data_IF_961577306508
#
_entry.id   IF_961577306508
#
_cell.length_a   1.000
_cell.length_b   1.000
_cell.length_c   1.000
_cell.angle_alpha   90.00
_cell.angle_beta   90.00
_cell.angle_gamma   90.00
#
_symmetry.space_group_name_H-M   'P 1'
#
loop_
_entity.id
_entity.type
_entity.pdbx_description
1 polymer ?
#
# COMPACT_ATOMS: atom_id res chain seq x y z
N UNK A 1 -4.66 25.88 2.20
CA UNK A 1 -4.44 24.78 2.43
C UNK A 1 -3.51 24.13 2.31
N UNK A 2 -3.24 23.11 3.38
CA UNK A 2 -1.74 22.42 2.69
C UNK A 2 -1.95 21.40 2.47
N UNK A 3 -1.05 20.86 1.29
CA UNK A 3 -0.89 20.15 0.51
C UNK A 3 -0.64 18.51 1.36
N UNK A 4 -1.79 18.11 1.13
CA UNK A 4 -1.62 16.04 1.79
C UNK A 4 -0.20 15.57 1.26
N UNK A 5 0.97 14.75 2.21
CA UNK A 5 1.22 14.06 1.80
C UNK A 5 1.15 12.44 1.42
N UNK A 6 1.44 11.80 0.24
CA UNK A 6 1.19 10.61 -0.51
C UNK A 6 1.99 9.95 0.14
N UNK A 7 1.39 8.97 1.40
CA UNK A 7 2.46 7.99 1.54
C UNK A 7 1.90 6.42 1.04
N UNK A 8 3.11 5.83 1.06
CA UNK A 8 2.93 4.75 -0.14
C UNK A 8 3.65 2.95 0.43
N UNK A 9 3.22 2.23 0.81
CA UNK A 9 3.29 1.05 0.65
C UNK A 9 4.91 0.26 0.30
N UNK A 10 5.95 0.03 0.91
CA UNK A 10 6.79 -0.40 -0.13
C UNK A 10 7.25 -2.17 0.92
N UNK A 11 8.00 -3.00 0.06
CA UNK A 11 7.92 -4.81 0.40
C UNK A 11 9.19 -4.86 0.07
N UNK A 12 9.92 -4.29 -0.89
CA UNK A 12 11.34 -4.64 -1.01
C UNK A 12 11.73 -2.98 -2.03
N UNK A 13 13.15 -2.92 -1.79
CA UNK A 13 13.76 -1.74 -2.21
C UNK A 13 13.23 -1.48 -3.82
N UNK A 14 13.34 -2.10 -4.62
CA UNK A 14 12.66 -2.11 -5.95
C UNK A 14 11.11 -1.18 -6.20
N UNK A 15 10.39 -1.77 -5.03
CA UNK A 15 9.08 -1.26 -4.93
C UNK A 15 9.09 0.50 -4.19
N UNK A 16 10.01 0.25 -3.32
CA UNK A 16 10.68 1.51 -2.53
C UNK A 16 10.75 2.85 -4.03
N UNK A 17 11.83 2.46 -4.62
CA UNK A 17 12.13 2.72 -5.39
C UNK A 17 11.49 3.37 -6.56
N UNK A 18 10.48 2.09 -6.78
CA UNK A 18 9.01 3.02 -7.90
C UNK A 18 8.21 3.98 -6.99
N UNK A 19 8.07 3.86 -6.03
CA UNK A 19 7.12 4.32 -5.03
C UNK A 19 7.71 5.86 -4.92
N UNK A 20 8.83 6.13 -4.71
CA UNK A 20 10.02 7.38 -4.94
C UNK A 20 9.71 8.21 -6.27
N UNK A 21 9.85 7.15 -7.23
CA UNK A 21 10.32 7.79 -8.40
C UNK A 21 8.58 8.07 -9.10
N UNK A 22 7.21 7.57 -8.85
CA UNK A 22 6.09 7.72 -9.42
C UNK A 22 5.25 9.03 -8.18
N UNK A 23 5.83 9.26 -7.61
CA UNK A 23 5.61 10.68 -7.01
C UNK A 23 4.73 10.56 -5.46
N UNK A 24 5.64 9.06 -4.66
CA UNK A 24 5.25 9.55 -3.30
C UNK A 24 6.04 10.50 -2.25
N UNK A 25 5.66 11.03 -1.79
CA UNK A 25 5.86 12.05 -0.80
C UNK A 25 6.42 11.48 0.58
N UNK A 26 6.06 9.88 0.71
CA UNK A 26 6.70 9.27 1.58
C UNK A 26 6.87 8.05 1.64
N UNK A 27 7.37 7.08 1.83
CA UNK A 27 7.04 5.41 2.02
C UNK A 27 7.25 5.18 3.40
N UNK A 28 6.09 3.59 3.60
CA UNK A 28 6.44 3.16 4.69
C UNK A 28 7.16 1.43 4.70
N UNK A 29 8.00 0.90 5.33
CA UNK A 29 8.20 -0.04 5.07
C UNK A 29 8.34 -1.21 6.37
N UNK A 30 8.87 -2.31 6.47
CA UNK A 30 8.92 -2.91 7.68
C UNK A 30 10.18 -4.24 7.94
N UNK A 31 10.86 -4.03 8.67
CA UNK A 31 11.93 -4.91 9.27
C UNK A 31 11.66 -5.92 8.82
N UNK A 32 12.33 -7.46 9.31
CA UNK A 32 12.15 -8.67 9.41
C UNK A 32 11.23 -9.26 10.60
N UNK A 33 11.24 -7.95 11.69
CA UNK A 33 10.70 -8.92 13.03
C UNK A 33 9.94 -7.26 13.40
N UNK A 34 8.58 -7.68 14.39
CA UNK A 34 8.06 -6.53 15.10
C UNK A 34 7.07 -6.08 13.84
N UNK A 35 6.82 -6.50 13.04
CA UNK A 35 5.76 -5.64 12.03
C UNK A 35 4.77 -6.90 11.60
N UNK A 36 3.59 -5.88 11.07
CA UNK A 36 2.06 -6.60 11.01
C UNK A 36 2.42 -7.41 9.40
N UNK A 37 3.46 -7.05 8.96
CA UNK A 37 3.59 -8.09 7.75
C UNK A 37 4.97 -9.00 7.80
N UNK A 38 5.55 -8.78 8.91
CA UNK A 38 6.76 -9.72 8.90
C UNK A 38 7.06 -11.01 8.39
N UNK A 39 6.09 -11.64 8.03
CA UNK A 39 6.14 -13.02 6.97
C UNK A 39 5.61 -13.02 5.46
N UNK A 40 5.82 -11.42 5.16
CA UNK A 40 6.53 -11.02 3.59
C UNK A 40 7.90 -10.96 3.68
N UNK A 41 8.50 -10.48 1.93
CA UNK A 41 9.18 -9.97 1.70
C UNK A 41 9.68 -8.41 2.58
N UNK A 42 10.46 -8.44 3.62
CA UNK A 42 10.90 -7.29 3.97
C UNK A 42 12.15 -6.73 3.81
N UNK A 43 12.51 -5.67 4.49
CA UNK A 43 14.33 -5.24 4.16
C UNK A 43 15.08 -5.46 5.51
N UNK A 44 16.00 -5.73 4.97
CA UNK A 44 17.69 -5.81 5.57
C UNK A 44 17.81 -4.32 5.71
N UNK A 45 18.80 -5.12 6.73
CA UNK A 45 19.80 -2.80 7.19
C UNK A 45 20.49 -2.23 6.15
N UNK A 46 20.73 -3.06 5.46
CA UNK A 46 21.17 -2.79 4.02
C UNK A 46 20.31 -1.85 3.27
N UNK A 47 19.04 -2.69 2.87
CA UNK A 47 18.14 -2.28 2.11
C UNK A 47 17.56 -1.16 3.04
N UNK A 48 17.56 -1.24 4.25
CA UNK A 48 16.95 0.20 4.54
C UNK A 48 18.07 1.42 4.57
N UNK A 49 18.67 1.14 4.66
CA UNK A 49 20.12 2.54 4.12
C UNK A 49 19.94 2.79 2.90
N UNK A 50 20.19 1.96 1.99
CA UNK A 50 19.85 2.33 0.53
C UNK A 50 18.80 2.84 0.18
N UNK A 51 17.66 2.10 0.88
CA UNK A 51 15.90 2.83 0.38
C UNK A 51 15.80 4.21 0.73
N UNK A 52 16.57 4.33 2.08
CA UNK A 52 16.49 6.13 2.86
C UNK A 52 17.37 6.97 2.25
N UNK A 53 18.21 6.26 1.95
CA UNK A 53 18.90 7.67 1.00
C UNK A 53 18.89 7.90 -0.21
N UNK A 54 18.65 6.56 -1.07
CA UNK A 54 17.45 6.91 -2.38
C UNK A 54 16.10 8.10 -1.91
N UNK A 55 15.56 7.91 -1.10
CA UNK A 55 14.05 8.25 -0.89
C UNK A 55 14.72 10.10 -0.52
N UNK A 56 15.49 10.67 0.45
CA UNK A 56 16.09 11.52 0.46
C UNK A 56 16.76 12.41 -0.39
N UNK A 57 17.32 11.52 -1.62
CA UNK A 57 17.97 12.12 -2.81
C UNK A 57 16.70 12.43 -3.68
N UNK A 58 15.72 12.19 -3.49
CA UNK A 58 14.40 11.97 -4.17
C UNK A 58 13.45 13.11 -3.45
N UNK A 59 13.51 13.49 -2.01
CA UNK A 59 13.13 14.50 -1.30
C UNK A 59 11.83 13.78 -0.70
N UNK A 60 11.62 12.16 -0.50
CA UNK A 60 10.61 11.61 0.38
C UNK A 60 11.18 11.08 1.58
N UNK A 61 10.39 10.76 2.36
CA UNK A 61 10.75 10.47 3.70
C UNK A 61 10.29 8.75 3.75
N UNK A 62 10.99 8.43 4.43
CA UNK A 62 10.93 6.57 5.37
C UNK A 62 10.50 6.49 6.41
N UNK A 63 9.28 5.59 6.60
CA UNK A 63 9.12 5.26 8.13
C UNK A 63 8.52 3.76 7.96
N UNK A 64 9.39 3.02 9.23
CA UNK A 64 9.32 1.57 9.70
C UNK A 64 8.58 1.46 10.69
N UNK A 65 7.77 0.37 10.19
CA UNK A 65 6.80 -0.28 10.98
C UNK A 65 7.62 -0.96 12.16
N UNK A 66 6.97 -0.65 13.40
CA UNK A 66 7.16 -1.47 14.85
C UNK A 66 5.62 -1.82 15.43
N UNK A 67 5.05 -2.42 14.72
CA UNK A 67 3.54 -2.19 14.95
C UNK A 67 2.47 -3.78 14.99
N UNK A 68 3.27 -4.76 15.68
CA UNK A 68 2.83 -5.79 16.43
C UNK A 68 1.99 -5.15 17.73
N UNK A 69 1.05 -6.02 18.06
CA UNK A 69 0.38 -5.96 19.57
C UNK A 69 1.60 -7.17 20.47
N UNK A 70 2.35 -6.59 20.94
CA UNK A 70 3.54 -7.20 21.66
C UNK A 70 3.05 -8.03 22.63
N UNK A 71 3.54 -9.43 23.35
CA UNK A 71 4.04 -9.86 24.10
C UNK A 71 5.07 -10.15 25.03
N UNK A 72 4.78 -10.44 26.45
CA UNK A 72 6.24 -9.98 27.27
C UNK A 72 7.66 -10.56 26.32
N UNK A 73 7.30 -11.72 25.48
CA UNK A 73 8.84 -12.87 24.29
C UNK A 73 9.16 -11.98 23.10
N UNK A 74 8.27 -10.92 22.80
CA UNK A 74 8.28 -10.33 21.79
C UNK A 74 9.09 -8.63 22.38
N UNK A 75 8.90 -8.93 23.63
CA UNK A 75 10.06 -7.20 24.51
C UNK A 75 11.70 -7.93 24.36
N UNK A 76 12.07 -9.50 24.01
CA UNK A 76 13.20 -9.76 24.11
C UNK A 76 13.54 -9.34 22.74
N UNK A 77 14.71 -8.58 22.44
CA UNK A 77 15.06 -8.60 20.81
C UNK A 77 14.86 -7.03 20.52
N UNK A 78 13.72 -6.77 21.49
CA UNK A 78 12.99 -4.76 20.74
C UNK A 78 13.80 -3.78 21.62
N UNK A 79 14.41 -3.56 22.18
CA UNK A 79 15.52 -2.99 22.46
C UNK A 79 17.02 -2.74 21.52
N UNK A 80 17.12 -4.15 21.19
CA UNK A 80 18.30 -4.33 19.96
C UNK A 80 17.70 -3.68 18.96
N UNK A 81 17.06 -3.74 18.27
CA UNK A 81 16.37 -3.23 17.16
C UNK A 81 15.84 -1.43 16.84
N UNK A 82 15.45 -1.12 18.19
CA UNK A 82 15.59 0.01 18.17
C UNK A 82 16.91 0.87 18.38
N UNK A 83 17.70 0.01 18.98
CA UNK A 83 19.54 0.60 18.75
C UNK A 83 19.72 0.56 17.43
N UNK A 84 19.11 -0.56 16.71
CA UNK A 84 19.49 -0.78 14.86
C UNK A 84 18.75 0.33 14.27
N UNK A 85 17.91 0.84 14.50
CA UNK A 85 17.00 1.78 13.73
C UNK A 85 17.25 3.53 14.16
N UNK A 86 17.64 3.48 15.34
CA UNK A 86 19.13 4.65 15.73
C UNK A 86 19.75 4.54 14.75
N UNK A 87 20.82 3.75 14.77
CA UNK A 87 22.02 3.67 13.50
C UNK A 87 21.68 3.53 11.80
N UNK A 88 20.37 3.50 11.68
CA UNK A 88 19.68 3.49 10.23
C UNK A 88 19.15 4.71 9.74
N UNK A 89 18.29 5.82 11.01
CA UNK A 89 18.15 6.66 11.03
C UNK A 89 16.34 7.03 10.07
N UNK A 90 15.60 6.48 10.16
CA UNK A 90 14.83 6.56 9.31
C UNK A 90 13.69 7.77 9.88
N UNK A 91 13.09 8.10 9.23
CA UNK A 91 12.33 9.73 9.65
C UNK A 91 11.34 9.40 10.70
N UNK A 92 10.75 7.84 10.79
CA UNK A 92 9.82 7.90 11.86
C UNK A 92 9.46 6.19 12.59
N UNK A 93 8.87 6.05 13.11
CA UNK A 93 8.44 5.02 13.81
C UNK A 93 6.75 4.37 13.99
N UNK A 94 6.62 3.46 12.71
CA UNK A 94 4.89 3.40 13.21
C UNK A 94 5.00 2.12 14.15
N UNK A 95 4.27 2.87 15.31
CA UNK A 95 4.06 1.63 16.37
C UNK A 95 2.54 1.92 17.31
N UNK A 96 2.15 0.66 17.58
CA UNK A 96 0.97 0.24 18.23
C UNK A 96 0.75 0.11 19.35
N UNK A 97 1.94 -0.47 20.35
CA UNK A 97 1.78 -0.66 21.44
C UNK A 97 2.20 0.23 22.52
N UNK A 98 1.87 0.33 23.65
CA UNK A 98 2.33 1.33 24.56
C UNK A 98 3.45 1.30 25.23
N UNK A 99 3.81 -0.62 25.73
CA UNK A 99 5.53 -0.66 26.24
C UNK A 99 6.26 -0.65 24.54
N UNK A 100 6.02 -0.73 23.82
CA UNK A 100 7.12 -0.83 22.65
C UNK A 100 7.34 0.93 22.46
N UNK A 101 6.36 1.94 22.39
CA UNK A 101 6.29 3.33 22.44
C UNK A 101 6.99 4.15 23.58
N UNK A 102 6.85 3.18 24.90
CA UNK A 102 8.14 3.61 25.99
C UNK A 102 9.26 3.37 25.32
N UNK A 103 9.32 1.93 24.86
CA UNK A 103 10.93 1.53 24.88
C UNK A 103 11.22 2.56 23.50
N UNK A 104 10.40 2.74 22.42
CA UNK A 104 11.04 3.79 21.34
C UNK A 104 11.62 5.07 21.88
N UNK A 105 10.80 5.62 22.92
CA UNK A 105 11.24 7.10 23.62
C UNK A 105 12.55 7.16 24.03
N UNK A 106 12.51 5.91 24.86
CA UNK A 106 13.87 5.68 25.89
C UNK A 106 15.10 5.96 25.36
N UNK A 107 15.59 4.83 23.65
CA UNK A 107 16.22 4.15 23.17
C UNK A 107 16.24 5.48 22.00
N UNK A 108 15.55 5.29 21.41
CA UNK A 108 15.77 6.49 19.94
C UNK A 108 14.68 7.67 20.08
N UNK A 109 14.87 8.52 21.28
CA UNK A 109 13.89 9.77 21.31
C UNK A 109 14.10 10.69 20.04
N UNK A 110 14.52 10.95 18.91
CA UNK A 110 14.99 11.36 18.16
C UNK A 110 14.65 10.98 16.44
N UNK A 111 13.67 9.37 16.51
CA UNK A 111 13.11 9.69 15.47
C UNK A 111 11.79 9.70 15.71
N UNK A 112 11.12 9.97 14.77
CA UNK A 112 9.34 10.43 15.39
C UNK A 112 8.55 9.36 15.40
N UNK A 113 7.78 9.50 16.09
CA UNK A 113 6.73 8.42 16.71
C UNK A 113 5.08 8.64 16.02
N UNK A 114 4.93 8.05 14.79
CA UNK A 114 3.60 7.82 14.49
C UNK A 114 2.83 6.54 15.27
N UNK A 115 1.31 6.87 15.35
CA UNK A 115 0.58 5.61 15.99
C UNK A 115 -0.09 4.92 14.99
N UNK A 116 -0.23 3.76 14.97
CA UNK A 116 -0.76 2.99 13.79
C UNK A 116 -2.01 2.95 14.27
N UNK A 117 -2.83 2.73 13.29
CA UNK A 117 -4.06 2.29 13.27
C UNK A 117 -4.88 1.24 14.64
N UNK A 118 -4.15 0.32 13.96
CA UNK A 118 -3.78 -0.67 15.26
C UNK A 118 -4.40 -0.81 16.73
N UNK A 119 -3.66 1.00 17.36
CA UNK A 119 -4.06 1.58 18.57
C UNK A 119 -5.60 1.98 18.93
N UNK A 120 -6.02 1.83 17.91
CA UNK A 120 -7.67 1.93 18.35
C UNK A 120 -7.58 3.39 18.02
N UNK A 121 -7.63 4.55 17.05
CA UNK A 121 -7.72 5.77 17.05
C UNK A 121 -8.94 6.28 16.67
N UNK A 122 -9.39 6.69 17.20
CA UNK A 122 -11.42 6.85 17.26
C UNK A 122 -11.57 8.08 17.86
N UNK A 123 -11.25 8.98 18.54
CA UNK A 123 -11.23 9.78 19.12
C UNK A 123 -10.33 11.32 19.78
N UNK A 124 -10.61 12.35 20.00
CA UNK A 124 -9.74 12.79 19.82
C UNK A 124 -8.98 12.64 21.18
N UNK A 125 -9.69 12.37 22.64
CA UNK A 125 -8.98 12.19 23.78
C UNK A 125 -7.95 11.44 23.70
N UNK A 126 -8.13 10.19 22.66
CA UNK A 126 -7.05 8.98 22.41
C UNK A 126 -5.96 10.04 21.55
N UNK A 127 -6.02 11.06 20.97
CA UNK A 127 -5.14 12.17 20.02
C UNK A 127 -4.09 12.17 21.38
N UNK A 128 -5.00 13.17 21.96
CA UNK A 128 -4.50 14.33 23.01
C UNK A 128 -3.80 13.33 23.60
N UNK A 129 -4.20 12.30 24.03
CA UNK A 129 -3.25 11.20 25.47
C UNK A 129 -1.83 10.73 24.15
N UNK A 130 -1.85 10.49 23.11
CA UNK A 130 -0.58 10.25 22.21
C UNK A 130 -0.10 11.30 21.73
N UNK A 131 -0.17 12.67 21.80
CA UNK A 131 0.37 13.85 21.53
C UNK A 131 0.94 14.34 22.87
N UNK A 132 0.24 14.05 23.86
CA UNK A 132 0.85 14.08 25.32
C UNK A 132 1.80 13.01 25.83
N UNK A 133 1.77 12.63 25.27
CA UNK A 133 3.13 11.38 25.04
C UNK A 133 4.83 11.70 24.02
N UNK A 134 4.13 12.83 23.65
CA UNK A 134 5.24 13.23 22.27
C UNK A 134 5.02 12.39 20.59
N UNK A 135 4.05 11.66 20.29
CA UNK A 135 3.46 11.15 19.29
C UNK A 135 3.55 12.75 18.32
N UNK A 136 3.74 12.63 16.82
CA UNK A 136 3.63 13.42 16.10
C UNK A 136 2.89 13.27 14.75
N UNK A 137 2.14 12.15 14.62
CA UNK A 137 1.15 11.73 13.89
C UNK A 137 0.26 10.40 14.70
N UNK A 138 -0.86 11.13 14.32
CA UNK A 138 -1.80 9.33 14.87
C UNK A 138 -2.96 8.89 13.51
N UNK A 139 -2.52 8.00 13.15
CA UNK A 139 -3.24 7.23 11.84
C UNK A 139 -4.74 6.94 12.47
N UNK A 140 -5.90 7.40 12.17
CA UNK A 140 -6.91 7.28 11.75
C UNK A 140 -7.61 5.70 12.16
N UNK A 141 -8.41 5.32 13.08
CA UNK A 141 -9.28 4.02 12.98
C UNK A 141 -9.94 4.13 11.32
N UNK A 142 -10.16 2.88 11.04
CA UNK A 142 -10.51 3.39 9.62
C UNK A 142 -11.95 2.29 9.57
N UNK A 143 -12.44 2.72 10.51
CA UNK A 143 -14.18 3.12 10.80
C UNK A 143 -14.78 3.90 10.83
N UNK A 144 -14.20 5.26 10.89
CA UNK A 144 -14.10 6.58 11.27
C UNK A 144 -14.99 7.16 9.75
N UNK A 145 -15.81 7.63 9.62
CA UNK A 145 -16.66 8.74 8.78
C UNK A 145 -15.39 9.92 8.90
N UNK A 146 -16.17 11.09 7.92
CA UNK A 146 -15.20 12.21 7.50
C UNK A 146 -15.15 13.16 8.61
N UNK A 147 -16.98 13.03 8.86
CA UNK A 147 -17.47 14.05 10.35
C UNK A 147 -16.67 13.58 11.05
N UNK A 148 -16.45 12.63 11.94
CA UNK A 148 -15.60 12.09 12.75
C UNK A 148 -14.29 12.12 12.82
N UNK A 149 -13.42 12.37 11.38
CA UNK A 149 -12.36 12.90 10.96
C UNK A 149 -12.22 14.47 10.98
N UNK A 150 -13.04 15.30 10.74
CA UNK A 150 -13.18 17.00 10.64
C UNK A 150 -13.45 16.67 12.62
N UNK A 151 -14.18 15.89 13.33
CA UNK A 151 -14.43 16.57 14.41
C UNK A 151 -13.43 15.78 15.50
N UNK A 152 -12.65 15.11 14.85
CA UNK A 152 -11.10 15.05 15.27
C UNK A 152 -10.29 16.16 15.42
N UNK A 153 -10.01 16.68 13.82
CA UNK A 153 -9.00 17.70 13.62
C UNK A 153 -9.54 19.00 14.55
N UNK A 154 -10.44 19.32 14.46
CA UNK A 154 -11.26 20.37 15.38
C UNK A 154 -10.95 20.54 16.74
N UNK A 155 -10.90 19.22 17.45
CA UNK A 155 -10.14 18.75 18.94
C UNK A 155 -8.73 18.64 19.54
N UNK A 156 -7.96 18.67 18.18
CA UNK A 156 -6.70 18.25 18.60
C UNK A 156 -5.77 19.22 17.70
N UNK A 157 -4.20 19.47 18.44
CA UNK A 157 -3.42 20.55 18.30
C UNK A 157 -2.90 20.60 16.75
N UNK A 158 -2.44 21.85 16.01
CA UNK A 158 -2.16 21.50 15.04
C UNK A 158 -1.27 21.21 14.64
N UNK A 159 -0.30 21.10 15.17
CA UNK A 159 1.05 20.37 15.16
C UNK A 159 0.82 19.11 15.45
N UNK A 160 -0.46 17.86 15.54
CA UNK A 160 -0.68 16.72 15.44
C UNK A 160 -0.96 16.34 14.05
N UNK A 161 -0.77 15.87 13.33
CA UNK A 161 -1.11 14.96 12.36
C UNK A 161 -1.64 14.30 12.14
N UNK A 162 -2.67 14.07 10.77
CA UNK A 162 -4.16 12.84 10.92
C UNK A 162 -3.32 12.37 9.85
N UNK A 163 -3.01 10.98 10.05
CA UNK A 163 -2.70 9.99 8.53
C UNK A 163 -4.05 8.87 8.91
N UNK A 164 -4.51 9.22 7.42
CA UNK A 164 -5.77 8.38 7.37
C UNK A 164 -5.31 7.39 5.82
N UNK A 165 -5.87 6.52 5.76
CA UNK A 165 -6.07 5.56 5.09
C UNK A 165 -7.46 5.62 3.42
N UNK A 166 -6.70 6.00 2.67
CA UNK A 166 -8.11 6.23 1.66
C UNK A 166 -7.72 5.72 0.30
N UNK A 167 -7.16 4.44 0.34
CA UNK A 167 -6.93 3.57 -0.82
C UNK A 167 -6.81 2.18 -0.56
N UNK A 168 -6.95 0.39 -1.19
CA UNK A 168 -6.70 -0.58 -0.80
C UNK A 168 -7.24 -1.51 -0.22
N UNK A 169 -7.12 -2.58 0.30
CA UNK A 169 -7.74 -4.07 0.33
C UNK A 169 -8.27 -3.29 2.27
N UNK A 170 -9.28 -3.00 2.54
CA UNK A 170 -10.10 -3.05 3.94
C UNK A 170 -10.33 -4.83 4.50
N UNK A 171 -9.78 -3.92 5.76
CA UNK A 171 -9.95 -5.48 6.87
C UNK A 171 -11.18 -5.46 7.55
N UNK A 172 -11.82 -6.52 7.59
CA UNK A 172 -12.81 -7.08 7.87
C UNK A 172 -13.17 -6.43 9.52
N UNK A 173 -11.74 -7.09 10.30
CA UNK A 173 -11.89 -7.12 11.62
C UNK A 173 -11.55 -5.36 11.91
N UNK A 174 -11.97 -4.98 13.10
CA UNK A 174 -11.99 -3.71 13.55
C UNK A 174 -10.23 -3.29 13.96
N UNK A 175 -10.65 -1.84 13.05
CA UNK A 175 -8.47 -2.01 12.56
C UNK A 175 -7.78 -2.67 12.47
N UNK A 176 -7.90 -3.36 11.56
CA UNK A 176 -6.95 -4.54 11.57
C UNK A 176 -6.80 -5.74 12.58
N UNK A 177 -7.45 -5.54 14.20
CA UNK A 177 -7.58 -6.67 15.22
C UNK A 177 -8.30 -8.03 14.86
N UNK A 178 -7.51 -8.75 14.26
CA UNK A 178 -8.52 -10.17 13.92
C UNK A 178 -7.83 -11.12 14.33
N UNK A 179 -9.06 -12.50 15.41
CA UNK A 179 -8.69 -13.34 16.02
C UNK A 179 -8.86 -14.61 15.01
N UNK A 180 -9.56 -14.45 13.81
CA UNK A 180 -9.90 -15.43 12.64
C UNK A 180 -8.85 -16.55 12.22
N UNK A 181 -7.81 -15.68 12.04
CA UNK A 181 -6.18 -16.15 11.63
C UNK A 181 -5.84 -17.44 13.10
N UNK A 182 -5.81 -16.99 13.98
CA UNK A 182 -5.52 -18.08 14.71
C UNK A 182 -6.04 -18.67 15.16
N UNK A 183 -7.28 -18.60 15.55
CA UNK A 183 -8.20 -19.46 15.82
C UNK A 183 -8.38 -20.92 14.15
N UNK A 184 -8.29 -20.12 13.11
CA UNK A 184 -8.58 -21.49 12.19
C UNK A 184 -6.94 -22.14 11.88
N UNK A 185 -5.48 -21.28 11.88
CA UNK A 185 -4.70 -21.79 11.63
C UNK A 185 -3.39 -21.89 12.72
N UNK A 186 -3.93 -21.77 13.44
CA UNK A 186 -2.66 -21.23 14.91
C UNK A 186 -1.21 -20.12 14.88
N UNK A 187 -1.85 -18.93 13.43
CA UNK A 187 -0.77 -18.22 13.16
C UNK A 187 -1.79 -16.65 13.14
N UNK A 188 -1.05 -15.92 14.68
CA UNK A 188 -2.01 -15.11 14.96
C UNK A 188 -1.34 -13.52 13.70
N UNK A 189 -2.98 -12.98 13.34
CA UNK A 189 -2.89 -11.98 12.79
C UNK A 189 -2.32 -10.95 13.26
N UNK A 190 -2.32 -10.24 14.51
CA UNK A 190 -1.86 -9.30 15.35
C UNK A 190 -0.48 -9.08 15.63
N UNK A 191 0.56 -10.30 15.71
CA UNK A 191 2.07 -10.49 15.36
C UNK A 191 2.17 -10.90 14.05
N UNK A 192 1.71 -10.79 12.84
CA UNK A 192 2.06 -10.17 11.54
C UNK A 192 1.69 -11.86 10.62
N UNK A 193 1.29 -13.06 11.09
CA UNK A 193 1.25 -14.24 10.21
C UNK A 193 -0.18 -14.31 9.64
N UNK A 194 -1.06 -13.44 9.68
CA UNK A 194 -2.08 -13.09 9.14
C UNK A 194 -2.54 -14.43 7.73
N UNK A 195 -3.13 -14.96 7.71
CA UNK A 195 -3.11 -15.91 6.68
C UNK A 195 -4.86 -15.31 5.62
N UNK A 196 -5.19 -14.48 6.13
CA UNK A 196 -6.58 -13.83 5.33
C UNK A 196 -8.08 -14.72 5.45
N UNK A 197 -8.21 -15.57 6.24
CA UNK A 197 -8.72 -16.42 6.54
C UNK A 197 -10.47 -16.01 5.92
N UNK A 198 -10.76 -14.47 5.99
CA UNK A 198 -11.87 -13.89 6.03
C UNK A 198 -11.94 -13.41 3.86
N UNK A 199 -10.98 -14.23 3.74
CA UNK A 199 -11.49 -14.19 2.05
C UNK A 199 -11.52 -15.56 1.79
N UNK A 200 -11.60 -16.68 2.37
CA UNK A 200 -11.92 -18.13 2.17
C UNK A 200 -13.32 -18.11 1.89
N UNK A 201 -13.69 -19.41 1.24
CA UNK A 201 -15.12 -19.49 1.10
C UNK A 201 -15.46 -20.59 2.11
N UNK A 202 -16.71 -19.91 3.05
CA UNK A 202 -17.44 -20.73 3.77
C UNK A 202 -18.91 -21.34 3.57
N UNK A 203 -19.03 -22.16 4.40
CA UNK A 203 -20.34 -23.16 4.32
C UNK A 203 -20.58 -23.15 6.12
N UNK A 204 -21.98 -23.01 6.19
CA UNK A 204 -22.69 -23.15 7.30
C UNK A 204 -23.09 -24.91 7.45
N UNK A 205 -23.28 -25.82 8.12
CA UNK A 205 -24.08 -26.76 8.50
C UNK A 205 -24.96 -26.98 9.92
N UNK A 206 -25.98 -27.37 9.70
CA UNK A 206 -27.35 -27.67 10.45
C UNK A 206 -26.68 -28.65 11.28
N UNK A 207 -26.82 -28.82 11.96
CA UNK A 207 -26.05 -29.63 13.60
C UNK A 207 -27.09 -30.88 13.25
N UNK A 208 -28.65 -31.17 12.78
CA UNK A 208 -29.61 -32.47 13.37
C UNK A 208 -29.06 -32.96 11.93
N UNK A 209 -28.06 -32.00 10.32
CA UNK A 209 -28.34 -32.18 9.05
C UNK A 209 -26.70 -32.63 8.67
N UNK A 210 -26.18 -33.38 8.95
CA UNK A 210 -24.62 -33.22 8.99
C UNK A 210 -23.93 -33.78 7.59
N UNK A 211 -23.14 -32.74 6.76
CA UNK A 211 -23.20 -33.08 5.19
C UNK A 211 -24.50 -32.01 4.34
N UNK A 212 -24.74 -31.76 4.83
CA UNK A 212 -25.91 -31.09 4.39
C UNK A 212 -25.04 -29.18 4.66
N UNK A 213 -24.24 -28.97 3.76
CA UNK A 213 -23.27 -27.80 3.95
C UNK A 213 -24.42 -26.56 2.60
N UNK A 214 -24.84 -26.00 3.84
CA UNK A 214 -25.40 -24.40 3.26
C UNK A 214 -23.98 -23.48 3.05
N UNK A 215 -24.20 -22.93 1.78
CA UNK A 215 -23.51 -22.01 1.24
C UNK A 215 -23.44 -20.54 1.83
N UNK A 216 -22.76 -19.74 1.56
CA UNK A 216 -22.46 -18.46 2.52
C UNK A 216 -22.32 -17.37 1.69
N UNK A 217 -23.57 -16.61 1.11
CA UNK A 217 -23.57 -16.04 -0.01
C UNK A 217 -24.29 -14.67 -0.26
N UNK A 218 -23.82 -13.87 -0.82
CA UNK A 218 -25.03 -12.57 -0.31
C UNK A 218 -26.39 -12.18 -1.44
N UNK A 219 -27.10 -11.49 -0.81
CA UNK A 219 -28.66 -11.18 -1.36
C UNK A 219 -28.98 -9.51 -0.45
N UNK A 220 -30.31 -9.64 -1.40
CA UNK A 220 -31.03 -8.29 -0.70
C UNK A 220 -31.51 -8.39 0.13
N UNK A 221 -31.52 -9.29 0.73
CA UNK A 221 -31.86 -9.11 2.68
C UNK A 221 -30.67 -9.70 3.56
N UNK A 222 -29.51 -9.23 2.97
CA UNK A 222 -28.01 -9.64 3.83
C UNK A 222 -27.87 -10.80 3.64
N UNK A 223 -27.07 -11.41 3.69
CA UNK A 223 -25.82 -12.23 3.79
C UNK A 223 -24.31 -12.13 4.65
N UNK A 224 -24.15 -12.87 5.30
CA UNK A 224 -22.43 -13.13 5.72
C UNK A 224 -21.75 -13.88 4.95
N UNK A 225 -20.63 -14.27 4.61
CA UNK A 225 -19.38 -14.09 5.89
C UNK A 225 -18.11 -13.68 5.10
N UNK A 226 -17.69 -12.31 5.10
CA UNK A 226 -16.60 -12.19 4.57
C UNK A 226 -16.18 -11.89 3.11
N UNK A 227 -16.35 -10.55 2.37
CA UNK A 227 -16.37 -10.26 0.88
C UNK A 227 -15.96 -8.68 1.01
N UNK A 228 -14.70 -8.47 1.66
CA UNK A 228 -14.29 -6.73 1.88
C UNK A 228 -13.93 -6.58 0.27
N UNK A 229 -14.80 -5.06 -0.69
CA UNK A 229 -14.28 -4.29 -1.34
C UNK A 229 -13.09 -3.35 -0.90
N UNK A 230 -12.46 -3.42 -2.28
CA UNK A 230 -11.28 -2.42 -1.50
C UNK A 230 -11.45 -0.88 -1.82
N UNK A 231 -11.14 0.03 -0.34
CA UNK A 231 -11.54 1.29 -0.24
C UNK A 231 -10.38 1.96 -1.97
N UNK A 232 -11.50 2.96 -2.19
CA UNK A 232 -10.59 4.15 -2.86
C UNK A 232 -11.59 5.30 -3.13
N UNK A 233 -10.75 6.11 -2.66
CA UNK A 233 -11.06 7.74 -2.19
C UNK A 233 -10.79 8.58 -3.69
N UNK A 234 -10.72 7.90 -4.45
CA UNK A 234 -9.70 8.61 -5.70
C UNK A 234 -10.87 10.21 -6.65
N UNK A 235 -12.21 9.99 -5.96
CA UNK A 235 -13.43 10.76 -6.13
C UNK A 235 -13.25 12.26 -5.42
N UNK A 236 -12.89 11.56 -4.01
CA UNK A 236 -13.08 12.70 -2.76
C UNK A 236 -11.98 13.33 -2.18
N UNK A 237 -10.91 13.48 -3.34
CA UNK A 237 -9.92 14.11 -2.67
C UNK A 237 -10.02 15.74 -2.13
N UNK A 238 -11.23 16.82 -2.64
CA UNK A 238 -11.23 17.45 -1.96
C UNK A 238 -12.24 17.42 -0.72
N UNK A 239 -12.73 16.35 -0.55
CA UNK A 239 -13.81 15.98 1.16
C UNK A 239 -12.29 15.50 1.90
N UNK A 240 -11.45 14.91 1.23
CA UNK A 240 -10.42 14.09 2.77
C UNK A 240 -9.46 15.90 2.84
N UNK A 241 -8.79 16.98 1.64
CA UNK A 241 -8.52 17.67 2.44
C UNK A 241 -8.96 18.77 3.29
N UNK A 242 -10.42 18.85 3.03
CA UNK A 242 -11.52 19.53 3.41
C UNK A 242 -11.55 19.13 5.71
N UNK A 243 -11.42 17.61 5.28
CA UNK A 243 -11.30 17.04 6.71
C UNK A 243 -9.88 17.28 7.24
N UNK A 244 -9.10 17.76 6.48
CA UNK A 244 -7.91 18.35 7.56
C UNK A 244 -6.75 17.31 7.83
N UNK A 245 -6.67 16.10 6.61
CA UNK A 245 -6.14 14.73 6.86
C UNK A 245 -4.90 15.47 6.39
N UNK A 246 -3.50 15.30 7.17
CA UNK A 246 -2.44 15.85 6.89
C UNK A 246 -1.35 14.67 6.00
N UNK A 247 -1.92 13.15 5.68
CA UNK A 247 -1.21 12.08 5.02
C UNK A 247 -1.79 11.12 4.65
N UNK A 248 -2.06 11.31 3.52
CA UNK A 248 -3.41 9.90 2.44
C UNK A 248 -2.30 8.52 2.62
N UNK A 249 -2.44 7.60 2.98
CA UNK A 249 -2.18 6.37 3.27
C UNK A 249 -2.57 5.60 2.16
N UNK A 250 -1.83 4.78 1.20
CA UNK A 250 -2.37 3.64 0.66
C UNK A 250 -1.94 2.48 1.04
N UNK A 251 -3.01 1.65 1.17
CA UNK A 251 -2.85 -0.22 1.67
C UNK A 251 -2.31 -0.88 0.49
N UNK A 252 -1.39 -1.67 0.56
CA UNK A 252 -0.66 -2.36 -0.72
C UNK A 252 0.59 -3.21 -0.12
N UNK A 253 1.11 -3.45 1.07
CA UNK A 253 2.51 -3.83 1.15
C UNK A 253 2.47 -5.48 0.79
N UNK A 254 1.83 -5.90 0.14
CA UNK A 254 1.44 -7.68 -0.82
C UNK A 254 1.31 -6.80 -1.75
N UNK A 255 1.27 -6.05 -2.91
CA UNK A 255 1.14 -5.71 -4.30
C UNK A 255 2.60 -5.55 -5.08
N UNK A 256 2.27 -5.65 -6.18
CA UNK A 256 3.84 -5.47 -7.41
C UNK A 256 3.71 -4.21 -7.09
N UNK A 257 5.33 -4.17 -8.23
CA UNK A 257 5.57 -2.25 -8.56
C UNK A 257 4.68 -1.88 -9.57
N UNK A 258 4.10 -2.65 -10.22
CA UNK A 258 2.71 -1.99 -11.13
C UNK A 258 2.04 -1.43 -9.99
N UNK A 259 1.49 -1.96 -9.46
CA UNK A 259 0.09 -1.80 -8.73
C UNK A 259 0.47 -0.35 -7.88
N UNK A 260 1.78 -0.65 -7.50
CA UNK A 260 2.20 0.63 -6.49
C UNK A 260 2.64 2.03 -7.48
N UNK A 261 3.23 2.17 -8.51
CA UNK A 261 3.32 2.92 -10.10
C UNK A 261 2.14 3.27 -10.04
N UNK A 262 1.22 2.44 -10.53
CA UNK A 262 0.11 2.95 -10.88
C UNK A 262 -1.07 3.66 -9.83
N UNK A 263 -1.12 2.86 -8.40
CA UNK A 263 -1.90 4.23 -7.72
C UNK A 263 -1.16 5.29 -7.14
N UNK A 264 0.29 5.15 -7.25
CA UNK A 264 0.82 6.44 -6.50
C UNK A 264 1.12 7.69 -7.63
N UNK A 265 1.19 7.33 -8.95
CA UNK A 265 1.20 7.87 -10.09
C UNK A 265 -0.20 8.77 -10.16
N UNK A 266 -1.24 7.65 -9.95
CA UNK A 266 -3.10 8.20 -10.01
C UNK A 266 -3.29 9.23 -9.36
N UNK A 267 -2.84 9.33 -7.55
CA UNK A 267 -3.33 9.80 -6.74
C UNK A 267 -2.33 11.34 -6.79
N UNK A 268 -1.21 11.15 -6.99
CA UNK A 268 -0.38 12.63 -6.96
C UNK A 268 -0.99 13.23 -8.35
N UNK A 269 -0.74 12.58 -9.18
CA UNK A 269 -1.59 13.48 -9.98
C UNK A 269 -3.30 13.88 -9.83
N UNK A 270 -4.07 13.40 -9.13
CA UNK A 270 -5.34 13.92 -8.59
C UNK A 270 -4.76 15.31 -7.26
N UNK A 271 -4.46 14.64 -6.77
CA UNK A 271 -3.98 15.65 -5.72
C UNK A 271 -3.35 17.04 -6.12
N UNK A 272 -2.20 16.99 -7.37
CA UNK A 272 -1.82 18.16 -7.94
C UNK A 272 -2.68 18.47 -8.46
N UNK A 273 -3.65 17.79 -9.22
CA UNK A 273 -4.74 18.53 -10.64
C UNK A 273 -5.48 19.83 -9.62
N UNK A 274 -6.13 18.85 -8.53
CA UNK A 274 -6.73 19.89 -7.20
C UNK A 274 -6.17 21.01 -6.45
N UNK A 275 -5.01 20.89 -6.57
CA UNK A 275 -4.11 22.03 -6.13
C UNK A 275 -3.66 23.34 -6.87
N UNK A 276 -3.81 22.81 -8.32
CA UNK A 276 -3.45 23.38 -9.21
C UNK A 276 -5.10 24.38 -9.82
N UNK A 277 -6.34 23.24 -9.52
CA UNK A 277 -7.55 23.89 -9.42
C UNK A 277 -8.97 23.09 -9.32
N UNK A 278 -9.88 23.48 -8.83
CA UNK A 278 -10.52 22.18 -8.53
C UNK A 278 -11.48 21.67 -10.07
N UNK A 279 -11.35 22.52 -10.62
CA UNK A 279 -12.03 21.94 -12.01
C UNK A 279 -11.04 21.27 -12.80
N UNK A 280 -9.61 21.07 -12.72
CA UNK A 280 -8.98 20.29 -13.91
C UNK A 280 -8.97 19.04 -13.30
N UNK A 281 -8.87 18.83 -11.34
CA UNK A 281 -9.06 17.52 -11.12
C UNK A 281 -10.77 16.85 -11.81
N UNK A 282 -11.51 17.51 -11.37
CA UNK A 282 -13.15 17.37 -12.33
C UNK A 282 -12.93 16.68 -13.02
N UNK A 283 -12.21 17.38 -14.28
CA UNK A 283 -12.01 17.37 -16.32
C UNK A 283 -11.07 15.97 -15.99
N UNK A 284 -10.37 15.67 -15.06
CA UNK A 284 -9.66 14.65 -15.51
C UNK A 284 -10.31 13.28 -15.09
N UNK A 285 -11.56 13.32 -14.20
CA UNK A 285 -11.86 12.64 -13.09
C UNK A 285 -12.13 11.05 -14.15
N UNK A 286 -12.92 10.78 -14.84
CA UNK A 286 -12.82 9.39 -15.83
C UNK A 286 -11.31 8.31 -16.23
N UNK A 287 -10.24 9.50 -16.05
CA UNK A 287 -8.63 9.37 -16.70
C UNK A 287 -8.81 8.99 -15.26
N UNK A 288 -8.47 9.55 -14.00
CA UNK A 288 -8.17 8.69 -12.37
C UNK A 288 -8.86 7.39 -12.54
N UNK A 289 -10.15 7.05 -12.94
CA UNK A 289 -10.99 5.92 -12.73
C UNK A 289 -10.41 4.66 -13.33
N UNK A 290 -9.77 5.19 -14.33
CA UNK A 290 -9.79 4.34 -15.85
C UNK A 290 -8.28 4.10 -15.04
N UNK A 291 -7.15 4.39 -15.04
CA UNK A 291 -5.88 4.11 -14.10
C UNK A 291 -6.13 3.58 -13.38
N UNK A 292 -6.39 3.75 -12.18
CA UNK A 292 -6.68 2.75 -10.33
C UNK A 292 -7.89 1.69 -11.46
N UNK A 293 -8.62 1.37 -12.10
CA UNK A 293 -8.92 -0.10 -12.63
C UNK A 293 -8.15 -0.62 -13.47
N UNK A 294 -6.84 0.23 -14.03
CA UNK A 294 -5.80 -0.75 -14.91
C UNK A 294 -5.30 -1.70 -13.65
N UNK A 295 -4.95 -1.94 -12.35
CA UNK A 295 -4.90 -2.44 -11.30
C UNK A 295 -5.38 -3.48 -10.43
N UNK A 296 -4.77 -5.05 -10.26
CA UNK A 296 -5.51 -5.67 -9.72
C UNK A 296 -6.62 -5.14 -8.43
N UNK A 297 -7.78 -5.07 -8.88
CA UNK A 297 -8.74 -5.13 -7.53
C UNK A 297 -9.61 -6.03 -7.45
N UNK A 298 -10.80 -5.50 -6.68
CA UNK A 298 -12.24 -6.79 -6.92
C UNK A 298 -13.16 -5.77 -7.41
N UNK A 299 -13.85 -4.85 -6.19
CA UNK A 299 -14.83 -3.66 -6.73
C UNK A 299 -14.61 -2.71 -5.92
N UNK A 300 -15.04 -1.03 -5.71
CA UNK A 300 -14.31 -0.48 -4.76
C UNK A 300 -15.27 0.41 -4.25
N UNK A 301 -15.04 0.68 -3.12
CA UNK A 301 -15.72 1.24 -1.70
C UNK A 301 -15.40 2.48 -1.32
N UNK A 302 -16.28 3.60 -0.51
CA UNK A 302 -16.20 4.64 -0.16
C UNK A 302 -15.48 4.27 1.28
N UNK A 303 -16.23 3.16 1.88
CA UNK A 303 -15.95 2.44 3.50
C UNK A 303 -17.33 3.17 4.23
N UNK A 304 -16.26 3.78 5.49
CA UNK A 304 -17.12 4.11 6.19
C UNK A 304 -17.04 5.58 6.00
N UNK A 305 -16.45 6.78 5.48
CA UNK A 305 -16.30 8.20 5.01
C UNK A 305 -17.44 8.91 5.38
N UNK A 306 -18.81 8.27 4.23
CA UNK A 306 -19.87 8.76 3.97
C UNK A 306 -21.21 8.29 4.69
N UNK A 307 -20.81 7.28 5.60
CA UNK A 307 -21.85 6.87 6.09
C UNK A 307 -21.89 5.54 6.79
N UNK A 308 -22.09 4.55 7.55
CA UNK A 308 -22.57 2.96 7.57
C UNK A 308 -22.42 2.35 6.59
N UNK A 309 -21.52 1.44 6.34
CA UNK A 309 -21.05 0.52 4.64
C UNK A 309 -23.03 -0.09 4.87
N UNK A 310 -23.92 0.03 3.60
CA UNK A 310 -24.90 -0.77 3.81
C UNK A 310 -24.50 -2.17 2.33
N UNK A 311 -25.55 -2.20 2.48
CA UNK A 311 -26.02 -3.60 1.09
C UNK A 311 -24.92 -2.70 -0.61
N UNK A 312 -25.09 -1.71 -0.92
CA UNK A 312 -23.97 -1.15 -2.04
C UNK A 312 -22.67 -1.39 -1.77
N UNK A 313 -22.18 -1.48 -0.63
CA UNK A 313 -20.88 -1.38 -0.33
C UNK A 313 -20.45 -2.57 -0.86
N UNK A 314 -20.97 -3.55 -0.69
CA UNK A 314 -20.40 -5.25 -0.44
C UNK A 314 -20.78 -5.63 -2.25
N UNK A 315 -20.02 -6.73 -2.12
CA UNK A 315 -19.94 -7.59 -3.76
C UNK A 315 -20.97 -8.86 -3.99
N UNK A 316 -21.67 -9.08 -4.06
CA UNK A 316 -22.75 -9.54 -4.96
C UNK A 316 -22.65 -10.47 -5.99
N UNK A 317 -22.04 -10.28 -7.10
CA UNK A 317 -21.67 -10.61 -8.38
C UNK A 317 -21.04 -11.37 -8.63
N UNK A 318 -19.83 -10.96 -8.35
CA UNK A 318 -18.18 -11.71 -8.85
C UNK A 318 -17.01 -11.52 -7.80
N UNK A 319 -16.80 -12.58 -7.02
CA UNK A 319 -15.59 -12.38 -5.96
C UNK A 319 -14.39 -12.34 -6.69
N UNK A 320 -14.11 -12.11 -8.02
CA UNK A 320 -13.66 -12.32 -9.42
C UNK A 320 -12.63 -11.23 -9.42
N UNK A 321 -10.84 -11.21 -8.77
CA UNK A 321 -10.10 -9.57 -8.93
C UNK A 321 -10.08 -9.59 -10.71
N UNK A 322 -10.56 -8.67 -11.09
CA UNK A 322 -10.65 -7.99 -12.52
C UNK A 322 -9.08 -7.47 -12.26
N UNK A 323 -8.39 -7.81 -13.65
CA UNK A 323 -7.23 -7.59 -13.75
C UNK A 323 -6.98 -7.26 -15.49
N UNK A 324 -6.78 -5.84 -16.01
CA UNK A 324 -6.32 -5.15 -17.03
C UNK A 324 -5.20 -5.36 -18.14
N UNK A 325 -3.95 -5.44 -17.04
CA UNK A 325 -2.32 -5.32 -17.58
C UNK A 325 -1.91 -6.44 -16.83
N UNK A 326 -0.80 -6.51 -17.22
CA UNK A 326 0.09 -7.30 -17.12
C UNK A 326 1.61 -6.74 -16.91
N UNK A 327 2.08 -7.03 -15.92
CA UNK A 327 3.77 -6.71 -15.49
C UNK A 327 4.85 -6.58 -15.95
N UNK A 328 5.30 -6.29 -16.89
CA UNK A 328 6.52 -6.58 -17.81
C UNK A 328 8.06 -6.92 -16.90
N UNK A 329 8.36 -5.49 -16.53
CA UNK A 329 9.79 -5.35 -15.71
C UNK A 329 9.26 -3.76 -15.53
N UNK A 330 10.58 -2.95 -14.97
CA UNK A 330 11.10 -1.88 -14.77
C UNK A 330 12.33 -1.94 -15.74
N UNK A 331 12.32 -1.03 -16.31
CA UNK A 331 13.32 -0.67 -17.45
C UNK A 331 14.91 -0.33 -16.30
N UNK A 332 15.66 -0.95 -16.67
CA UNK A 332 17.24 -0.63 -15.82
C UNK A 332 17.97 0.26 -16.84
N UNK A 333 19.77 0.05 -16.60
CA UNK A 333 20.70 1.03 -17.50
C UNK A 333 20.58 0.20 -18.64
N UNK A 334 20.89 1.24 -19.64
CA UNK A 334 21.20 1.04 -21.75
C UNK A 334 22.19 0.22 -21.16
N UNK A 335 22.82 -0.24 -22.30
CA UNK A 335 23.76 -1.36 -22.89
C UNK A 335 24.50 -0.66 -24.03
N UNK A 336 26.04 -0.89 -24.36
CA UNK A 336 26.87 -0.55 -25.47
C UNK A 336 25.40 -0.82 -26.98
N UNK A 337 25.21 -1.87 -27.24
CA UNK A 337 23.91 -2.04 -28.16
C UNK A 337 22.86 -1.45 -28.19
N UNK A 338 22.46 -0.41 -27.11
CA UNK A 338 21.59 0.32 -26.86
C UNK A 338 20.09 -0.09 -26.29
N UNK A 339 20.81 -1.59 -26.18
CA UNK A 339 19.19 -2.03 -25.18
C UNK A 339 19.50 -1.89 -23.97
N UNK A 340 17.73 -2.15 -23.44
CA UNK A 340 17.73 -1.71 -22.05
C UNK A 340 17.53 -2.80 -20.95
N UNK A 341 18.59 -3.08 -19.83
CA UNK A 341 18.40 -3.91 -18.94
C UNK A 341 16.61 -4.44 -18.65
N UNK A 342 15.92 -5.44 -18.34
CA UNK A 342 14.70 -5.42 -17.62
C UNK A 342 15.46 -7.31 -17.01
N UNK A 343 14.28 -7.09 -15.15
CA UNK A 343 14.39 -7.99 -14.64
C UNK A 343 12.85 -8.76 -15.37
N UNK A 344 12.81 -9.71 -16.26
CA UNK A 344 11.63 -9.77 -16.54
C UNK A 344 10.70 -10.42 -15.55
N UNK A 345 9.16 -10.16 -15.36
CA UNK A 345 8.55 -10.60 -14.45
C UNK A 345 7.15 -11.49 -14.99
N UNK A 346 6.95 -11.48 -16.05
CA UNK A 346 5.58 -12.31 -16.59
C UNK A 346 6.06 -12.27 -18.39
N UNK A 347 5.90 -13.35 -19.27
CA UNK A 347 6.16 -13.91 -20.57
C UNK A 347 5.69 -12.34 -21.64
N UNK A 348 6.23 -12.44 -22.43
CA UNK A 348 6.26 -12.10 -23.33
C UNK A 348 7.35 -12.06 -24.14
N UNK A 349 6.71 -11.38 -25.48
CA UNK A 349 7.52 -11.92 -27.32
C UNK A 349 8.45 -10.75 -27.80
N UNK A 350 9.28 -10.88 -28.84
CA UNK A 350 9.55 -10.32 -29.74
C UNK A 350 8.27 -9.88 -30.78
N UNK A 351 8.06 -8.72 -31.53
CA UNK A 351 6.47 -8.67 -31.76
C UNK A 351 5.26 -7.76 -30.86
N UNK A 352 5.28 -8.75 -29.89
CA UNK A 352 4.45 -7.91 -28.62
C UNK A 352 4.25 -6.69 -28.96
N UNK A 353 2.86 -5.86 -28.67
CA UNK A 353 2.25 -4.78 -28.56
C UNK A 353 2.68 -4.77 -27.27
N UNK A 354 3.10 -3.91 -26.48
CA UNK A 354 3.29 -3.48 -24.95
C UNK A 354 3.33 -1.97 -24.79
N UNK A 355 3.04 -1.00 -23.35
CA UNK A 355 2.35 0.11 -23.09
C UNK A 355 4.09 0.45 -22.07
N UNK A 356 4.75 1.49 -22.68
CA UNK A 356 5.73 2.21 -21.14
C UNK A 356 4.80 2.94 -20.65
N UNK A 357 4.75 2.98 -19.14
CA UNK A 357 3.94 3.78 -18.19
C UNK A 357 5.46 4.63 -17.53
N UNK A 358 5.49 5.79 -18.51
CA UNK A 358 6.36 6.28 -17.41
C UNK A 358 5.90 7.76 -15.88
N UNK A 359 6.70 7.74 -15.47
CA UNK A 359 6.31 8.18 -14.30
C UNK A 359 5.85 9.58 -14.41
N UNK A 360 5.81 10.54 -15.43
CA UNK A 360 6.20 12.15 -15.69
C UNK A 360 4.48 12.01 -15.99
N UNK A 361 3.46 10.42 -16.11
CA UNK A 361 2.16 10.51 -16.23
C UNK A 361 1.69 10.23 -17.82
N UNK A 362 2.73 10.12 -18.68
CA UNK A 362 2.32 9.69 -20.34
C UNK A 362 2.32 8.02 -20.05
N UNK A 363 2.09 7.40 -20.84
CA UNK A 363 1.52 5.80 -21.31
C UNK A 363 2.27 5.74 -22.93
N UNK A 364 2.92 5.09 -23.22
CA UNK A 364 3.67 4.89 -24.32
C UNK A 364 3.07 3.47 -25.07
N UNK A 365 2.49 3.16 -26.12
CA UNK A 365 2.12 1.81 -26.99
C UNK A 365 3.18 1.61 -27.53
N UNK A 366 4.39 0.56 -27.73
CA UNK A 366 5.25 0.50 -28.26
C UNK A 366 5.48 -1.29 -28.45
N UNK A 367 6.28 -1.84 -29.80
CA UNK A 367 6.41 -3.03 -30.33
C UNK A 367 7.76 -3.43 -30.25
N UNK A 368 8.22 -4.75 -28.98
CA UNK A 368 9.25 -4.98 -28.69
C UNK A 368 9.97 -5.71 -30.02
N UNK A 369 10.91 -5.02 -30.05
CA UNK A 369 12.08 -4.92 -31.40
C UNK A 369 12.99 -6.10 -31.73
N UNK A 370 13.53 -6.55 -30.62
CA UNK A 370 14.44 -7.26 -30.29
C UNK A 370 14.65 -7.49 -28.63
N UNK A 371 14.69 -8.93 -28.33
CA UNK A 371 15.68 -9.01 -27.16
C UNK A 371 16.90 -9.98 -27.11
N UNK A 372 17.32 -9.98 -25.83
CA UNK A 372 18.77 -10.66 -26.09
C UNK A 372 18.76 -11.51 -24.59
N UNK A 373 19.17 -12.26 -23.93
CA UNK A 373 19.51 -12.93 -22.95
C UNK A 373 20.68 -11.95 -22.42
N UNK A 374 21.69 -12.41 -20.81
CA UNK A 374 22.48 -11.54 -19.93
C UNK A 374 23.97 -11.91 -21.13
N UNK A 375 23.84 -13.12 -21.72
CA UNK A 375 25.10 -13.67 -22.57
C UNK A 375 25.20 -12.68 -23.92
N UNK A 376 24.33 -11.84 -24.58
CA UNK A 376 24.40 -10.92 -25.80
C UNK A 376 23.38 -12.55 -26.72
N UNK A 377 22.84 -13.53 -26.81
CA UNK A 377 22.26 -14.23 -27.54
C UNK A 377 20.71 -13.89 -27.66
N UNK A 378 20.06 -13.54 -29.23
CA UNK A 378 18.77 -13.10 -29.08
C UNK A 378 18.19 -14.13 -28.47
N UNK A 379 16.52 -13.49 -28.30
CA UNK A 379 15.85 -14.78 -27.77
C UNK A 379 14.24 -13.99 -28.35
N UNK A 380 13.47 -15.02 -29.00
CA UNK A 380 12.20 -14.71 -29.39
C UNK A 380 11.09 -14.65 -28.80
N UNK A 381 11.37 -15.09 -27.26
CA UNK A 381 10.28 -14.85 -26.07
C UNK A 381 11.01 -15.05 -24.23
N UNK A 382 10.79 -14.56 -23.69
CA UNK A 382 11.54 -14.72 -22.46
C UNK A 382 10.39 -15.75 -21.59
N UNK A 383 10.53 -17.26 -21.37
CA UNK A 383 9.60 -17.90 -20.38
C UNK A 383 9.73 -18.07 -18.96
N UNK A 384 10.91 -17.05 -18.41
CA UNK A 384 11.16 -17.60 -17.31
C UNK A 384 11.58 -16.37 -16.45
N UNK A 385 10.60 -16.44 -15.64
CA UNK A 385 10.60 -15.53 -14.38
C UNK A 385 11.85 -15.25 -13.85
N UNK A 386 11.68 -13.99 -13.66
CA UNK A 386 13.46 -13.32 -13.22
C UNK A 386 14.22 -13.58 -14.13
N UNK A 387 14.88 -14.13 -15.30
CA UNK A 387 15.39 -14.38 -16.27
C UNK A 387 15.81 -12.40 -16.59
N UNK A 388 17.10 -12.42 -16.67
CA UNK A 388 17.67 -11.04 -17.00
C UNK A 388 17.82 -11.02 -18.57
N UNK A 389 17.59 -9.97 -18.99
CA UNK A 389 17.27 -10.11 -20.28
C UNK A 389 17.34 -8.08 -20.74
N UNK A 390 17.79 -7.87 -22.22
CA UNK A 390 18.25 -6.75 -22.37
C UNK A 390 16.98 -6.69 -23.75
N UNK A 391 16.03 -5.63 -23.97
CA UNK A 391 15.26 -5.03 -24.65
C UNK A 391 15.54 -3.80 -25.78
N UNK A 392 14.88 -3.99 -26.76
CA UNK A 392 14.98 -2.68 -27.73
C UNK A 392 13.69 -2.39 -27.97
N UNK A 393 12.70 -1.77 -28.02
CA UNK A 393 11.23 -0.80 -27.77
C UNK A 393 11.22 -0.01 -28.86
N UNK A 394 12.80 0.54 -29.64
CA UNK A 394 12.07 1.94 -30.88
C UNK A 394 12.43 2.98 -30.28
N UNK A 395 12.65 2.78 -28.79
CA UNK A 395 12.47 4.28 -28.06
C UNK A 395 13.33 4.54 -27.15
N UNK A 396 14.06 5.86 -26.26
CA UNK A 396 14.03 6.02 -25.38
C UNK A 396 13.83 5.95 -24.22
N UNK A 397 14.13 5.22 -23.17
CA UNK A 397 13.63 4.85 -21.95
C UNK A 397 14.44 5.23 -20.60
N UNK A 398 13.73 5.51 -19.62
CA UNK A 398 14.44 6.29 -18.21
C UNK A 398 14.76 5.19 -17.44
N UNK A 399 15.04 5.13 -16.33
CA UNK A 399 15.47 3.90 -15.42
C UNK A 399 13.59 4.40 -14.70
N UNK A 400 13.55 3.43 -14.53
CA UNK A 400 12.54 2.92 -13.70
C UNK A 400 11.09 3.01 -14.78
N UNK A 401 11.35 3.78 -16.36
CA UNK A 401 10.17 3.55 -16.94
C UNK A 401 9.52 1.99 -16.66
N UNK A 402 8.35 1.99 -16.51
CA UNK A 402 7.64 0.73 -16.22
C UNK A 402 6.71 0.17 -17.18
N UNK A 403 7.32 -1.28 -17.50
CA UNK A 403 6.31 -2.02 -18.99
C UNK A 403 5.53 -2.63 -18.38
N UNK A 404 4.31 -2.63 -18.88
CA UNK A 404 3.16 -3.54 -18.91
C UNK A 404 2.36 -4.34 -20.23
N UNK A 405 1.93 -5.04 -20.30
CA UNK A 405 0.90 -5.28 -21.01
C UNK A 405 -0.57 -5.32 -21.23
N UNK A 406 -1.10 -5.12 -22.21
CA UNK A 406 -3.09 -5.19 -21.61
C UNK A 406 -3.22 -6.46 -21.90
N UNK A 407 -4.19 -7.30 -20.97
CA UNK A 407 -4.67 -8.50 -20.86
C UNK A 407 -5.78 -8.44 -21.73
#
# INVERSE_FOLDING_TARGET
MKKPELLIPASSLEVLKTAVIFGADAVYIGGEVFSLRAKSKNFSSEDMREGIAFAHEHHAKVYVTANILAHNGDLDGIEEYFHELKDIGPDAVIISDPGVFQIAKEICPEIEIHISTQANNTNYRTYNFWYGLGAKRVVSARELSIQEIKDLRANIPEDLEIETFIHGAMCISYSGRCLLSSYFTGRDANQGACTHPCRWKYAIVEETRPGEYLPVYENERGTYIFNSKDLCMIEHIPELVDAGIDSFKIEGRMKTALYVAVVTRTYRQAIDDYFKGPELYQSRMDYYKEEIAKCTYRQFTTGFFFGKPDQDTQIYDNNTYIKAYTYLGLAGSKNDAGMYALEQRNKFSVGDAIEVMKPDGSDITVTVLAMTDENGEQIESCPHPKQKIYVDLGLELSPFDLLRRKD
#
